data_IF_250349591739
#
_entry.id   IF_250349591739
#
_cell.length_a   1.000
_cell.length_b   1.000
_cell.length_c   1.000
_cell.angle_alpha   90.00
_cell.angle_beta   90.00
_cell.angle_gamma   90.00
#
_symmetry.space_group_name_H-M   'P 1'
#
loop_
_entity.id
_entity.type
_entity.pdbx_description
1 polymer ?
#
# COMPACT_ATOMS: atom_id res chain seq x y z
N UNK A 1 29.77 7.15 29.49
CA UNK A 1 29.41 6.64 28.72
C UNK A 1 29.32 6.62 27.11
N UNK A 2 29.66 5.91 26.50
CA UNK A 2 29.83 6.05 24.94
C UNK A 2 28.05 6.40 24.41
N UNK A 3 28.23 7.23 23.37
CA UNK A 3 26.93 8.05 22.99
C UNK A 3 26.49 7.12 21.98
N UNK A 4 25.59 6.53 22.25
CA UNK A 4 24.48 5.12 21.18
C UNK A 4 24.53 6.05 19.87
N UNK A 5 25.24 5.08 18.97
CA UNK A 5 25.01 5.70 17.70
C UNK A 5 23.30 5.92 17.32
N UNK A 6 23.76 6.97 16.03
CA UNK A 6 22.15 7.30 15.30
C UNK A 6 21.72 6.83 14.35
N UNK A 7 20.75 5.82 14.39
CA UNK A 7 20.13 4.98 12.78
C UNK A 7 18.90 6.32 12.56
N UNK A 8 19.28 6.68 11.00
CA UNK A 8 18.25 7.18 10.88
C UNK A 8 17.41 6.56 9.79
N UNK A 9 16.05 6.20 10.02
CA UNK A 9 15.25 5.38 9.01
C UNK A 9 14.39 5.98 8.17
N UNK A 10 14.34 5.86 6.87
CA UNK A 10 13.94 6.99 6.06
C UNK A 10 12.90 6.32 4.75
N UNK A 11 11.94 6.82 4.79
CA UNK A 11 10.68 6.78 3.72
C UNK A 11 11.26 7.71 3.01
N UNK A 12 11.53 7.77 1.60
CA UNK A 12 11.62 8.64 0.87
C UNK A 12 10.31 9.08 -0.01
N UNK A 13 9.82 10.28 -0.39
CA UNK A 13 8.35 11.61 -0.85
C UNK A 13 8.88 11.12 -2.00
N UNK A 14 7.65 11.06 -3.12
CA UNK A 14 7.52 11.24 -4.48
C UNK A 14 7.78 13.09 -4.26
N UNK A 15 8.03 13.18 -5.93
CA UNK A 15 8.26 14.86 -6.16
C UNK A 15 6.44 15.40 -5.26
N UNK A 16 5.82 15.18 -5.96
CA UNK A 16 4.26 15.18 -5.43
C UNK A 16 4.14 16.18 -4.17
N UNK A 17 4.78 14.96 -2.98
CA UNK A 17 4.76 15.39 -1.72
C UNK A 17 5.73 16.15 -1.53
N UNK A 18 7.11 16.41 -1.81
CA UNK A 18 7.95 17.23 -1.83
C UNK A 18 7.71 18.95 -2.03
N UNK A 19 7.30 18.83 -3.42
CA UNK A 19 7.11 20.49 -4.38
C UNK A 19 5.45 20.88 -3.61
N UNK A 20 4.31 19.96 -3.14
CA UNK A 20 3.54 20.64 -2.90
C UNK A 20 3.54 21.89 -1.70
N UNK A 21 2.46 22.40 -2.21
CA UNK A 21 2.98 23.86 -1.00
C UNK A 21 2.83 23.36 0.45
N UNK A 22 3.80 24.31 1.20
CA UNK A 22 4.43 24.06 2.74
C UNK A 22 2.54 23.79 3.73
N UNK A 23 1.55 23.74 3.37
CA UNK A 23 0.34 23.13 3.72
C UNK A 23 0.34 21.48 4.21
N UNK A 24 0.48 21.30 5.93
CA UNK A 24 0.50 20.51 6.81
C UNK A 24 0.46 19.17 5.52
N UNK A 25 1.40 18.78 5.23
CA UNK A 25 1.80 17.29 4.20
C UNK A 25 0.64 16.11 5.38
N UNK A 26 -0.49 15.74 4.68
CA UNK A 26 -1.17 14.86 5.45
C UNK A 26 -0.48 13.55 4.50
N UNK A 27 -0.66 12.46 5.52
CA UNK A 27 -0.90 11.18 4.89
C UNK A 27 -2.30 10.06 5.72
N UNK A 28 -2.73 9.78 4.92
CA UNK A 28 -3.95 8.60 5.49
C UNK A 28 -3.52 7.74 6.61
N UNK A 29 -2.23 6.91 6.65
CA UNK A 29 -2.18 6.11 7.36
C UNK A 29 -0.42 5.88 7.19
N UNK A 30 0.62 5.65 8.67
CA UNK A 30 1.55 5.19 8.07
C UNK A 30 2.31 4.06 8.09
N UNK A 31 3.22 3.57 7.41
CA UNK A 31 4.05 2.57 7.13
C UNK A 31 4.47 2.00 8.26
N UNK A 32 4.48 0.72 8.55
CA UNK A 32 4.71 -0.20 9.26
C UNK A 32 6.62 -0.34 9.32
N UNK A 33 7.06 -0.86 8.04
CA UNK A 33 8.38 -1.38 8.00
C UNK A 33 8.99 -0.43 8.62
N UNK A 34 9.70 0.76 8.71
CA UNK A 34 10.27 1.20 9.55
C UNK A 34 10.13 1.81 10.99
N UNK A 35 8.95 1.58 11.06
CA UNK A 35 8.67 1.31 12.71
C UNK A 35 8.69 -0.10 13.40
N UNK A 36 8.95 -0.94 12.35
CA UNK A 36 9.39 -2.55 13.04
C UNK A 36 10.85 -2.37 12.61
N UNK A 37 11.22 -1.98 11.67
CA UNK A 37 13.16 -2.19 12.25
C UNK A 37 13.24 -1.27 13.25
N UNK A 38 12.68 0.15 13.78
CA UNK A 38 12.92 0.47 14.91
C UNK A 38 13.03 0.21 16.03
N UNK A 39 12.35 -1.24 16.24
CA UNK A 39 11.86 -1.65 17.16
C UNK A 39 12.42 -3.00 17.74
N UNK A 40 13.54 -3.21 16.17
CA UNK A 40 14.43 -4.42 16.59
C UNK A 40 15.81 -3.73 16.92
N UNK A 41 15.61 -2.17 16.30
CA UNK A 41 16.99 -1.46 16.63
C UNK A 41 17.42 -1.56 18.23
N UNK A 42 16.24 -1.34 19.11
CA UNK A 42 16.10 -1.35 20.58
C UNK A 42 16.64 -0.37 21.18
N UNK A 43 17.88 -0.71 22.21
CA UNK A 43 18.43 0.72 23.15
C UNK A 43 19.52 0.66 22.57
N UNK A 44 20.26 -0.09 21.45
CA UNK A 44 21.37 0.11 20.99
C UNK A 44 21.73 1.53 20.35
N UNK A 45 20.69 1.74 19.63
CA UNK A 45 20.80 2.95 19.15
C UNK A 45 20.10 4.42 19.06
N UNK A 46 20.36 5.71 19.28
CA UNK A 46 19.35 6.52 19.22
C UNK A 46 18.53 6.61 17.55
N UNK A 47 17.66 6.08 17.35
CA UNK A 47 16.60 6.27 16.59
C UNK A 47 15.56 7.28 15.64
N UNK A 48 15.52 7.32 15.17
CA UNK A 48 14.69 8.86 13.97
C UNK A 48 14.16 8.12 13.10
N UNK A 49 13.02 8.11 12.42
CA UNK A 49 12.15 7.76 11.63
C UNK A 49 11.72 9.31 10.59
N UNK A 50 12.02 9.20 9.36
CA UNK A 50 11.32 10.39 8.56
C UNK A 50 10.67 10.01 7.77
N UNK A 51 9.39 10.44 7.51
CA UNK A 51 8.61 9.91 6.05
C UNK A 51 8.37 11.50 5.64
N UNK A 52 9.14 11.23 4.43
CA UNK A 52 9.30 12.51 3.69
C UNK A 52 7.92 12.66 3.07
N UNK A 53 6.55 11.76 3.02
CA UNK A 53 5.31 12.14 2.51
C UNK A 53 4.41 12.85 3.42
N UNK A 54 5.10 13.49 5.02
CA UNK A 54 4.76 13.94 5.59
C UNK A 54 5.54 15.01 6.16
N UNK A 55 6.62 14.91 6.33
CA UNK A 55 7.42 15.93 7.11
C UNK A 55 8.95 15.82 5.89
N UNK A 56 9.54 17.34 6.26
CA UNK A 56 10.69 17.54 5.56
C UNK A 56 11.81 16.85 6.07
N UNK A 57 12.98 16.09 5.83
CA UNK A 57 14.33 15.56 5.64
C UNK A 57 15.40 16.61 5.93
N UNK A 58 15.91 16.68 7.13
CA UNK A 58 17.14 17.51 7.35
C UNK A 58 18.57 16.83 6.91
N UNK A 59 18.91 17.12 5.31
CA UNK A 59 20.18 16.36 5.27
C UNK A 59 21.39 17.15 5.84
N UNK A 60 21.31 18.34 7.11
CA UNK A 60 22.38 18.31 7.66
C UNK A 60 22.78 17.64 9.16
N UNK A 61 21.53 16.88 9.09
CA UNK A 61 21.49 16.04 9.85
C UNK A 61 22.68 14.71 10.17
N UNK A 62 23.19 14.85 11.30
CA UNK A 62 24.40 13.69 11.08
C UNK A 62 23.90 12.43 11.58
N UNK A 63 24.10 11.26 11.21
CA UNK A 63 23.36 10.17 11.27
C UNK A 63 25.03 9.01 11.23
N UNK A 64 24.87 7.97 12.18
CA UNK A 64 26.09 7.09 11.96
C UNK A 64 25.51 5.86 10.65
N UNK A 65 24.42 5.92 11.19
CA UNK A 65 23.72 4.82 10.24
C UNK A 65 22.11 5.27 9.31
N UNK A 66 22.21 4.58 8.30
CA UNK A 66 20.89 5.14 7.63
C UNK A 66 20.25 4.06 6.61
N UNK A 67 19.65 3.71 7.37
CA UNK A 67 18.23 3.07 6.55
C UNK A 67 17.49 3.12 5.87
N UNK A 68 17.16 3.42 4.49
CA UNK A 68 16.60 3.59 3.39
C UNK A 68 15.27 2.82 2.59
N UNK A 69 14.16 2.51 3.09
CA UNK A 69 13.10 1.87 2.17
C UNK A 69 13.01 1.95 0.65
N UNK A 70 13.08 1.25 -0.58
CA UNK A 70 12.82 1.83 -1.35
C UNK A 70 12.13 1.18 -2.03
N UNK A 71 10.81 1.57 -2.78
CA UNK A 71 9.77 1.67 -3.53
C UNK A 71 10.58 1.72 -4.79
N UNK A 72 9.81 0.77 -5.90
CA UNK A 72 10.11 1.17 -7.53
C UNK A 72 9.87 2.19 -7.98
N UNK A 73 8.60 3.38 -7.61
CA UNK A 73 8.59 4.68 -8.20
C UNK A 73 9.44 5.72 -7.40
N UNK A 74 10.40 5.33 -6.08
CA UNK A 74 10.99 5.83 -5.32
C UNK A 74 12.02 6.21 -4.93
N UNK A 75 12.69 4.99 -6.13
CA UNK A 75 14.15 4.35 -6.26
C UNK A 75 15.60 5.54 -6.69
N UNK A 76 14.72 6.41 -7.75
CA UNK A 76 15.80 8.14 -7.87
C UNK A 76 15.81 8.92 -6.51
N UNK A 77 15.12 9.20 -5.40
CA UNK A 77 15.04 9.97 -4.48
C UNK A 77 15.61 9.19 -3.43
N UNK A 78 15.04 7.82 -3.03
CA UNK A 78 16.07 6.85 -2.25
C UNK A 78 17.72 6.62 -2.86
N UNK A 79 17.75 6.87 -3.76
CA UNK A 79 19.46 7.11 -4.45
C UNK A 79 19.93 8.62 -3.74
N UNK A 80 19.51 9.08 -4.64
CA UNK A 80 19.81 10.69 -4.15
C UNK A 80 20.22 10.91 -2.65
N UNK A 81 19.04 10.69 -1.82
CA UNK A 81 19.48 10.49 -0.52
C UNK A 81 20.65 9.71 0.07
N UNK A 82 20.33 8.27 -0.27
CA UNK A 82 21.60 7.38 -0.05
C UNK A 82 23.12 8.09 -0.31
N UNK A 83 23.20 8.84 -1.79
CA UNK A 83 24.65 9.28 -1.78
C UNK A 83 25.09 10.53 -1.09
N UNK A 84 23.97 11.10 -0.80
CA UNK A 84 23.81 12.56 -0.12
C UNK A 84 24.57 12.32 1.65
N UNK A 85 23.81 11.04 1.96
CA UNK A 85 24.52 10.84 3.55
C UNK A 85 25.74 9.99 3.58
N UNK A 86 25.93 9.10 2.67
CA UNK A 86 27.40 8.48 2.07
C UNK A 86 28.87 9.52 2.04
N UNK A 87 28.79 10.43 0.92
CA UNK A 87 29.28 11.81 0.85
C UNK A 87 29.78 12.35 2.34
N UNK A 88 28.88 12.26 3.20
CA UNK A 88 28.62 12.88 4.89
C UNK A 88 29.73 12.22 5.85
N UNK A 89 29.84 10.73 5.27
CA UNK A 89 30.66 9.82 6.06
C UNK A 89 29.52 8.83 6.98
N UNK A 90 28.24 8.77 6.87
CA UNK A 90 27.10 7.91 7.39
C UNK A 90 27.48 6.36 6.58
N UNK A 91 26.98 5.49 7.05
CA UNK A 91 27.33 4.50 6.46
C UNK A 91 25.68 4.03 5.72
N UNK A 92 24.93 3.85 4.51
CA UNK A 92 23.63 3.43 4.29
C UNK A 92 23.96 2.02 3.35
N UNK A 93 22.17 1.69 4.11
CA UNK A 93 21.39 0.32 3.94
C UNK A 93 20.24 0.97 3.34
N UNK A 94 20.27 0.10 2.10
CA UNK A 94 18.56 0.01 1.12
C UNK A 94 18.32 -1.32 1.22
N UNK A 95 17.10 -1.19 1.41
CA UNK A 95 15.94 -2.39 1.29
C UNK A 95 14.32 -1.92 0.84
N UNK A 96 14.13 -2.82 0.61
CA UNK A 96 12.45 -2.81 0.54
C UNK A 96 12.73 -3.31 -1.26
N UNK A 97 11.22 -3.14 -1.77
CA UNK A 97 10.71 -4.02 -3.24
C UNK A 97 11.86 -3.61 -4.27
N UNK A 98 12.15 -2.39 -4.29
CA UNK A 98 12.80 -1.58 -5.62
C UNK A 98 14.18 -3.16 -5.49
N UNK A 99 15.13 -2.50 -4.41
CA UNK A 99 16.35 -3.52 -3.82
C UNK A 99 16.26 -4.75 -4.07
N UNK A 100 15.03 -5.79 -3.92
CA UNK A 100 14.35 -6.81 -4.02
C UNK A 100 14.89 -7.78 -5.58
N UNK A 101 14.87 -6.89 -6.10
CA UNK A 101 14.28 -6.75 -7.32
C UNK A 101 15.57 -6.10 -8.66
N UNK A 102 16.07 -5.22 -8.12
CA UNK A 102 17.19 -3.99 -8.83
C UNK A 102 18.51 -3.93 -8.23
N UNK A 103 19.14 -5.52 -7.65
CA UNK A 103 19.94 -5.34 -6.23
C UNK A 103 21.11 -5.14 -6.81
N UNK A 104 21.45 -4.82 -7.75
CA UNK A 104 22.76 -4.58 -8.20
C UNK A 104 23.13 -3.04 -8.75
N UNK A 105 21.67 -2.59 -9.46
CA UNK A 105 21.25 -1.01 -9.31
C UNK A 105 21.42 -0.53 -7.76
N UNK A 106 20.88 -1.00 -6.84
CA UNK A 106 21.14 -0.18 -5.90
C UNK A 106 22.53 -0.61 -4.90
N UNK A 107 23.01 -1.30 -5.60
CA UNK A 107 24.65 -1.57 -4.89
C UNK A 107 25.64 -0.37 -5.18
N UNK A 108 25.30 0.59 -5.62
CA UNK A 108 25.93 1.58 -6.45
C UNK A 108 26.30 2.82 -5.80
N UNK A 109 24.71 2.83 -4.58
CA UNK A 109 24.30 3.88 -4.03
C UNK A 109 24.22 3.34 -2.75
N UNK A 110 24.80 2.18 -2.36
CA UNK A 110 24.65 1.97 -0.72
C UNK A 110 26.00 0.84 -0.15
N UNK A 111 26.14 1.00 1.14
CA UNK A 111 26.95 0.31 1.84
C UNK A 111 26.72 -0.83 1.83
N UNK A 112 25.47 -0.89 2.37
CA UNK A 112 24.97 -2.45 2.09
C UNK A 112 23.41 -2.51 1.51
N UNK A 113 22.98 -3.89 1.33
CA UNK A 113 21.79 -4.14 0.69
C UNK A 113 21.20 -5.16 1.76
N UNK A 114 19.56 -4.71 1.99
CA UNK A 114 18.81 -6.25 2.89
C UNK A 114 17.94 -6.22 1.50
N UNK A 115 18.03 -7.63 0.56
CA UNK A 115 17.64 -8.41 -0.25
C UNK A 115 16.51 -9.12 0.20
N UNK A 116 15.31 -8.66 0.04
CA UNK A 116 14.06 -9.71 1.00
C UNK A 116 13.62 -8.69 2.03
N UNK A 117 12.60 -9.97 2.80
CA UNK A 117 12.34 -9.43 4.29
C UNK A 117 13.49 -8.75 5.28
N UNK A 118 13.60 -8.20 6.24
CA UNK A 118 14.59 -7.50 6.95
C UNK A 118 14.47 -8.52 7.82
N UNK A 119 13.69 -8.97 8.48
CA UNK A 119 12.77 -9.94 9.68
C UNK A 119 14.35 -10.84 9.30
N UNK A 120 14.87 -10.83 11.13
CA UNK A 120 16.11 -12.40 11.17
C UNK A 120 17.47 -11.59 10.62
N UNK A 121 17.45 -10.80 9.66
CA UNK A 121 18.56 -10.25 9.13
C UNK A 121 19.22 -8.51 9.54
N UNK A 122 17.86 -8.04 10.07
CA UNK A 122 18.12 -6.99 10.45
C UNK A 122 19.01 -6.25 11.62
N UNK A 123 18.54 -7.64 12.58
CA UNK A 123 19.22 -7.05 13.66
C UNK A 123 20.96 -8.16 13.64
N UNK A 124 21.23 -8.80 12.83
CA UNK A 124 22.46 -9.06 12.55
C UNK A 124 23.43 -7.64 11.82
N UNK A 125 22.88 -7.33 10.60
CA UNK A 125 23.11 -6.05 10.08
C UNK A 125 23.46 -5.10 11.24
N UNK A 126 22.68 -4.47 12.33
CA UNK A 126 22.82 -3.62 13.06
C UNK A 126 24.18 -3.95 14.18
N UNK A 127 24.38 -5.29 14.48
CA UNK A 127 25.46 -5.73 14.84
C UNK A 127 26.89 -5.75 14.40
N UNK A 128 26.58 -6.09 13.21
CA UNK A 128 27.64 -6.28 12.09
C UNK A 128 28.18 -4.92 11.77
N UNK A 129 27.26 -4.02 12.37
CA UNK A 129 27.54 -2.21 12.12
C UNK A 129 28.34 -2.21 13.38
N UNK A 130 27.80 -2.25 14.63
CA UNK A 130 28.32 -1.71 15.74
C UNK A 130 29.64 -2.78 16.05
N UNK A 131 30.10 -4.27 15.45
CA UNK A 131 30.91 -4.39 15.34
C UNK A 131 32.62 -4.02 14.44
N UNK A 132 31.73 -2.92 13.57
CA UNK A 132 32.64 -2.70 12.29
C UNK A 132 32.91 -3.88 11.01
N UNK A 133 32.05 -4.37 11.30
CA UNK A 133 32.40 -5.91 10.08
C UNK A 133 30.97 -5.68 8.99
N UNK A 134 30.09 -4.55 8.87
CA UNK A 134 29.10 -4.32 7.96
C UNK A 134 29.28 -5.35 6.45
N UNK A 135 28.52 -5.95 6.06
CA UNK A 135 28.90 -6.84 5.14
C UNK A 135 27.54 -6.27 3.65
N UNK A 136 28.14 -6.21 2.36
CA UNK A 136 27.39 -5.12 1.37
C UNK A 136 26.04 -6.22 1.08
N UNK A 137 25.79 -6.97 1.42
CA UNK A 137 24.52 -7.89 1.04
C UNK A 137 24.02 -8.93 2.17
N UNK A 138 22.87 -8.54 2.85
CA UNK A 138 22.28 -9.22 4.09
C UNK A 138 20.93 -9.75 3.14
N UNK A 139 21.19 -11.08 2.80
CA UNK A 139 19.41 -11.48 2.53
C UNK A 139 18.91 -12.25 3.62
N UNK A 140 17.78 -11.61 3.29
CA UNK A 140 16.39 -12.19 3.83
C UNK A 140 16.28 -13.56 3.30
N UNK A 141 15.90 -14.38 4.81
CA UNK A 141 15.56 -15.78 4.72
C UNK A 141 14.11 -16.00 4.12
N UNK A 142 13.79 -16.90 3.14
CA UNK A 142 12.71 -16.89 3.04
C UNK A 142 11.69 -18.06 3.71
N UNK A 143 10.36 -18.19 3.55
CA UNK A 143 9.92 -16.41 4.49
C UNK A 143 9.71 -16.87 5.68
N UNK A 144 9.76 -15.90 6.28
CA UNK A 144 10.02 -16.05 7.74
C UNK A 144 8.39 -16.50 8.51
N UNK A 145 8.29 -17.05 9.57
CA UNK A 145 7.24 -16.84 10.49
C UNK A 145 7.29 -15.55 11.06
N UNK A 146 6.27 -15.52 10.94
CA UNK A 146 5.75 -13.93 11.64
C UNK A 146 5.17 -14.35 13.24
N UNK A 147 5.92 -14.89 14.20
CA UNK A 147 5.68 -15.17 15.58
C UNK A 147 6.82 -14.26 16.26
N UNK A 148 6.53 -13.84 16.99
CA UNK A 148 7.32 -13.05 18.08
C UNK A 148 7.65 -11.69 16.98
N UNK A 149 6.94 -10.75 16.43
CA UNK A 149 7.52 -9.92 15.92
C UNK A 149 7.47 -8.64 16.87
N UNK A 150 8.28 -8.15 17.13
CA UNK A 150 8.24 -6.75 17.90
C UNK A 150 7.15 -5.90 17.65
N UNK A 151 6.45 -5.31 18.58
CA UNK A 151 5.52 -3.89 18.55
C UNK A 151 6.39 -3.03 17.71
N UNK A 152 5.26 -2.58 16.55
CA UNK A 152 6.05 -0.74 15.72
C UNK A 152 6.05 -0.10 16.88
N UNK A 153 7.45 0.85 16.65
CA UNK A 153 7.56 1.79 17.17
C UNK A 153 6.87 3.11 16.09
N UNK A 154 5.95 3.11 16.36
CA UNK A 154 4.96 4.44 16.23
C UNK A 154 4.49 5.58 16.51
N UNK A 155 5.33 5.32 18.29
CA UNK A 155 5.36 6.71 18.68
C UNK A 155 7.04 7.87 18.05
N UNK A 156 7.88 7.23 17.02
CA UNK A 156 8.68 7.61 16.52
C UNK A 156 8.26 8.76 15.36
N UNK A 157 7.08 8.25 14.90
CA UNK A 157 6.47 9.31 14.03
C UNK A 157 6.01 10.28 14.42
N UNK A 158 5.61 11.27 13.67
CA UNK A 158 4.92 12.37 13.71
C UNK A 158 3.74 12.08 13.84
N UNK A 159 2.86 11.39 14.16
CA UNK A 159 1.72 10.57 14.63
C UNK A 159 0.35 11.70 13.97
N UNK A 160 0.59 13.37 14.37
CA UNK A 160 -0.48 14.59 13.81
C UNK A 160 -0.90 14.23 12.40
N UNK A 161 0.45 14.21 11.59
CA UNK A 161 0.29 13.93 10.56
C UNK A 161 -0.33 12.94 10.07
N UNK A 162 -0.86 12.11 10.28
CA UNK A 162 -1.64 10.42 9.92
C UNK A 162 -3.39 11.13 10.17
N UNK A 163 -4.33 10.15 9.30
CA UNK A 163 -5.50 10.47 9.86
C UNK A 163 -5.40 9.34 10.03
N UNK A 164 -5.17 8.27 10.68
CA UNK A 164 -5.50 6.43 10.76
C UNK A 164 -3.77 6.85 11.59
N UNK A 165 -3.54 6.11 13.11
CA UNK A 165 -2.57 6.14 13.84
C UNK A 165 -2.49 4.37 14.06
N UNK A 166 -3.82 4.11 14.42
CA UNK A 166 -3.60 2.36 14.34
C UNK A 166 -3.85 1.73 13.79
N UNK A 167 -2.36 1.08 12.96
CA UNK A 167 -2.46 0.31 12.17
C UNK A 167 -1.87 -0.90 12.47
N UNK A 168 -2.36 -1.65 11.88
CA UNK A 168 -1.41 -3.47 12.35
C UNK A 168 -1.43 -4.29 11.05
N UNK A 169 -0.66 -5.12 10.77
CA UNK A 169 0.11 -6.18 10.19
C UNK A 169 -0.39 -7.40 10.87
N UNK A 170 -1.24 -8.42 10.20
CA UNK A 170 -1.45 -9.48 10.90
C UNK A 170 -1.04 -10.56 9.79
N UNK A 171 -0.63 -10.35 8.64
CA UNK A 171 -0.53 -11.72 7.74
C UNK A 171 0.23 -10.86 6.80
N UNK A 172 1.33 -11.41 6.08
CA UNK A 172 1.98 -11.16 4.96
C UNK A 172 1.61 -11.80 3.61
N UNK A 173 1.56 -11.61 2.20
CA UNK A 173 1.37 -12.48 1.29
C UNK A 173 -0.04 -12.52 0.86
N UNK A 174 -0.60 -13.05 -0.23
CA UNK A 174 -1.94 -13.41 -0.85
C UNK A 174 -1.61 -14.53 -1.27
N UNK A 175 -2.92 -15.46 -1.18
CA UNK A 175 -2.86 -16.49 -1.54
C UNK A 175 -3.45 -16.63 -3.28
N UNK A 176 -3.99 -15.19 -3.75
CA UNK A 176 -3.93 -14.57 -5.04
C UNK A 176 -3.13 -14.98 -5.70
N UNK A 177 -3.03 -15.29 -6.99
CA UNK A 177 -2.14 -15.37 -8.22
C UNK A 177 -2.18 -14.57 -8.86
N UNK A 178 -2.61 -12.98 -8.92
CA UNK A 178 -2.92 -12.37 -9.84
C UNK A 178 -1.24 -11.83 -10.94
N UNK A 179 -1.30 -11.92 -11.85
CA UNK A 179 -0.39 -12.04 -13.29
C UNK A 179 0.29 -10.65 -13.14
N UNK A 180 -0.46 -9.46 -12.36
CA UNK A 180 0.03 -8.05 -12.93
C UNK A 180 0.58 -7.92 -11.23
N UNK A 181 0.53 -8.67 -10.04
CA UNK A 181 0.76 -7.92 -9.04
C UNK A 181 2.19 -8.76 -8.03
N UNK A 182 2.90 -7.54 -7.73
CA UNK A 182 3.94 -7.69 -7.07
C UNK A 182 4.49 -8.15 -5.96
N UNK A 183 3.20 -7.96 -4.54
CA UNK A 183 2.94 -9.22 -3.92
C UNK A 183 3.78 -10.39 -3.48
N UNK A 184 3.36 -10.83 -4.54
CA UNK A 184 3.24 -13.00 -4.07
C UNK A 184 4.32 -13.00 -4.94
N UNK A 185 5.39 -12.06 -5.63
CA UNK A 185 6.97 -12.00 -6.09
C UNK A 185 7.85 -11.91 -4.40
N UNK A 186 7.36 -11.35 -4.07
CA UNK A 186 7.98 -10.45 -3.17
C UNK A 186 7.79 -11.21 -1.52
N UNK A 187 6.50 -11.37 -1.20
CA UNK A 187 5.98 -12.43 -0.14
C UNK A 187 5.73 -13.87 -0.37
N UNK A 188 6.28 -14.15 -1.70
CA UNK A 188 5.63 -15.44 -2.39
C UNK A 188 4.49 -16.00 -2.36
N UNK A 189 3.90 -16.90 -3.08
CA UNK A 189 2.76 -17.83 -3.26
C UNK A 189 1.85 -17.72 -1.84
N UNK A 190 2.38 -17.78 -0.72
CA UNK A 190 1.33 -18.18 0.62
C UNK A 190 1.48 -17.08 1.32
N UNK A 191 0.19 -17.05 1.99
CA UNK A 191 -0.02 -15.95 2.93
C UNK A 191 0.69 -16.51 4.30
N UNK A 192 1.40 -15.87 5.42
CA UNK A 192 1.89 -15.93 6.39
C UNK A 192 1.25 -15.23 7.40
N UNK A 193 0.91 -15.63 8.46
CA UNK A 193 0.13 -15.10 9.50
C UNK A 193 0.84 -15.43 10.80
N UNK A 194 0.33 -13.74 11.41
CA UNK A 194 1.09 -13.67 12.88
C UNK A 194 -0.09 -15.01 13.65
N UNK A 195 0.36 -15.14 14.98
CA UNK A 195 -0.39 -15.82 15.84
C UNK A 195 -1.37 -14.74 16.52
N UNK A 196 -2.69 -15.41 16.57
CA UNK A 196 -3.91 -14.64 16.72
C UNK A 196 -3.45 -14.02 18.24
N UNK A 197 -3.33 -14.67 19.18
CA UNK A 197 -3.19 -13.97 20.61
C UNK A 197 -1.77 -13.05 20.64
N UNK A 198 -1.26 -12.59 19.93
CA UNK A 198 -0.33 -11.64 19.36
C UNK A 198 -1.00 -10.21 18.72
N UNK A 199 -1.34 -10.97 18.09
CA UNK A 199 -2.13 -9.27 16.97
C UNK A 199 -3.13 -8.87 18.20
N UNK A 200 -4.13 -10.04 19.08
CA UNK A 200 -4.81 -9.47 20.20
C UNK A 200 -4.54 -8.52 21.27
N UNK A 201 -2.89 -8.95 22.01
CA UNK A 201 -2.20 -7.98 22.62
C UNK A 201 -1.72 -6.87 22.20
N UNK A 202 -1.78 -6.58 20.50
CA UNK A 202 -0.89 -5.53 20.44
C UNK A 202 -2.65 -4.86 20.11
N UNK A 203 -3.41 -5.12 19.78
CA UNK A 203 -4.78 -4.24 19.72
C UNK A 203 -5.22 -3.86 21.13
N UNK A 204 -5.20 -4.36 22.35
CA UNK A 204 -5.20 -4.11 23.49
C UNK A 204 -4.55 -2.45 23.69
N UNK A 205 -2.86 -2.85 23.05
CA UNK A 205 -2.26 -1.86 23.74
C UNK A 205 -2.28 -0.33 22.62
N UNK A 206 -2.90 -0.17 21.87
CA UNK A 206 -3.36 0.67 21.07
C UNK A 206 -4.56 1.53 21.64
N UNK A 207 -3.78 3.03 21.49
CA UNK A 207 -4.63 3.69 21.29
C UNK A 207 -6.57 4.08 21.05
N UNK A 208 -7.33 4.40 21.91
CA UNK A 208 -8.67 4.05 20.93
C UNK A 208 -8.92 4.57 19.93
N UNK A 209 -9.81 4.08 18.60
CA UNK A 209 -9.78 4.79 17.61
C UNK A 209 -9.84 3.76 16.72
N UNK A 210 -10.14 3.96 15.49
CA UNK A 210 -10.49 2.82 14.27
C UNK A 210 -9.35 1.96 14.17
N UNK A 211 -9.12 0.92 13.97
CA UNK A 211 -7.61 -0.04 13.46
C UNK A 211 -7.56 0.00 12.18
N UNK A 212 -7.14 0.37 11.30
CA UNK A 212 -6.38 -0.02 10.08
C UNK A 212 -5.72 -1.21 10.04
N UNK A 213 -6.11 -2.65 9.37
CA UNK A 213 -5.48 -4.03 8.89
C UNK A 213 -4.64 -3.31 7.32
N UNK A 214 -3.22 -3.46 7.21
CA UNK A 214 -2.60 -3.67 6.20
C UNK A 214 -2.05 -4.28 5.72
N UNK A 215 -3.01 -5.53 5.96
CA UNK A 215 -3.23 -6.59 5.36
C UNK A 215 -3.14 -6.51 3.71
N UNK A 216 -2.65 -7.52 3.11
CA UNK A 216 -2.86 -7.87 1.35
C UNK A 216 -3.83 -7.94 1.26
N UNK A 217 -4.67 -8.95 1.99
CA UNK A 217 -6.20 -9.74 1.94
C UNK A 217 -6.28 -10.01 3.33
N UNK A 218 -7.30 -9.43 4.04
CA UNK A 218 -7.22 -9.83 5.47
C UNK A 218 -8.09 -10.98 5.62
N UNK A 219 -8.98 -11.42 4.28
CA UNK A 219 -10.05 -12.62 4.38
C UNK A 219 -9.11 -13.91 3.02
N UNK A 220 -8.18 -13.49 3.18
CA UNK A 220 -7.43 -14.40 1.76
C UNK A 220 -7.19 -15.90 2.99
N UNK A 221 -7.06 -15.97 4.23
CA UNK A 221 -7.79 -17.08 4.66
C UNK A 221 -9.31 -17.67 5.18
N UNK A 222 -10.44 -17.90 4.78
CA UNK A 222 -11.27 -17.50 5.48
C UNK A 222 -11.35 -17.96 6.99
N UNK A 223 -10.92 -19.59 7.37
CA UNK A 223 -10.91 -19.82 8.79
C UNK A 223 -10.05 -19.06 9.77
N UNK A 224 -8.84 -18.55 8.95
CA UNK A 224 -8.11 -17.62 9.96
C UNK A 224 -8.55 -16.48 10.26
N UNK A 225 -9.16 -15.80 8.64
CA UNK A 225 -10.40 -14.60 9.49
C UNK A 225 -11.20 -14.93 10.61
N UNK A 226 -12.38 -15.57 10.39
CA UNK A 226 -13.19 -16.30 11.50
C UNK A 226 -12.65 -16.31 12.39
N UNK A 227 -11.33 -16.84 12.97
CA UNK A 227 -10.90 -16.85 13.88
C UNK A 227 -10.73 -15.61 14.47
N UNK A 228 -9.70 -14.61 13.56
CA UNK A 228 -9.61 -13.12 14.42
C UNK A 228 -10.80 -12.69 14.73
N UNK A 229 -11.50 -12.49 13.79
CA UNK A 229 -12.64 -11.69 14.12
C UNK A 229 -13.70 -12.37 15.56
N UNK A 230 -13.77 -13.67 15.41
CA UNK A 230 -14.28 -13.93 16.54
C UNK A 230 -13.58 -13.25 17.78
N UNK A 231 -12.19 -13.35 18.05
CA UNK A 231 -10.89 -12.95 19.07
C UNK A 231 -11.37 -11.55 19.21
N UNK A 232 -11.56 -10.17 17.85
CA UNK A 232 -11.99 -9.11 18.28
C UNK A 232 -13.10 -8.76 18.45
N UNK A 233 -14.51 -9.11 19.01
CA UNK A 233 -15.40 -8.79 19.07
C UNK A 233 -15.44 -8.41 20.65
N UNK A 234 -14.96 -9.02 21.58
CA UNK A 234 -15.42 -8.52 22.89
C UNK A 234 -15.05 -6.88 23.01
N UNK A 235 -13.63 -6.63 21.78
CA UNK A 235 -12.88 -5.43 21.72
C UNK A 235 -14.00 -3.97 21.39
N UNK A 236 -14.82 -4.53 20.71
CA UNK A 236 -16.11 -3.35 20.41
C UNK A 236 -15.33 -2.13 19.56
N UNK A 237 -14.09 -2.65 18.72
CA UNK A 237 -13.67 -1.65 18.15
C UNK A 237 -14.09 -1.71 16.76
N UNK A 238 -14.24 0.01 16.19
CA UNK A 238 -14.10 -0.29 14.58
C UNK A 238 -12.81 -0.83 14.05
N UNK A 239 -12.52 -1.32 12.71
CA UNK A 239 -11.89 -1.09 11.80
C UNK A 239 -11.91 -1.59 10.52
N UNK A 240 -10.79 -1.22 9.49
CA UNK A 240 -11.06 -1.30 8.45
C UNK A 240 -9.56 -2.31 7.50
N UNK A 241 -9.79 -2.41 6.56
CA UNK A 241 -8.64 -3.08 5.58
C UNK A 241 -9.00 -3.76 4.00
N UNK A 242 -8.03 -4.29 3.63
CA UNK A 242 -8.33 -4.52 2.29
C UNK A 242 -8.90 -5.95 2.41
N UNK A 243 -9.81 -6.48 1.32
CA UNK A 243 -10.64 -7.95 1.21
C UNK A 243 -10.74 -8.27 -0.15
N UNK A 244 -10.89 -9.26 -0.68
CA UNK A 244 -10.85 -9.83 -1.70
C UNK A 244 -12.91 -9.92 -1.89
N UNK A 245 -13.62 -10.40 -2.50
CA UNK A 245 -14.62 -10.15 -2.88
C UNK A 245 -15.43 -11.60 -2.39
N UNK A 246 -14.73 -12.54 -2.32
CA UNK A 246 -15.10 -13.99 -1.89
C UNK A 246 -15.67 -13.67 -0.36
N UNK A 247 -15.40 -12.78 0.70
CA UNK A 247 -16.48 -12.28 1.57
C UNK A 247 -17.67 -12.31 1.21
N UNK A 248 -18.25 -11.90 0.43
CA UNK A 248 -19.67 -11.85 -0.06
C UNK A 248 -20.29 -13.31 -0.03
N UNK A 249 -19.64 -14.37 -0.37
CA UNK A 249 -20.00 -15.14 -0.52
C UNK A 249 -19.88 -16.61 0.90
N UNK A 250 -19.38 -16.00 1.62
CA UNK A 250 -18.90 -16.78 2.95
C UNK A 250 -19.98 -16.18 3.88
N UNK A 251 -21.48 -16.40 4.17
CA UNK A 251 -22.30 -15.80 5.42
C UNK A 251 -21.97 -15.88 6.61
N UNK A 252 -21.20 -16.96 6.97
CA UNK A 252 -20.70 -16.10 8.41
C UNK A 252 -19.44 -16.10 8.54
N UNK A 253 -18.54 -15.59 7.65
CA UNK A 253 -17.05 -14.95 7.78
C UNK A 253 -17.70 -13.22 7.52
N UNK A 254 -18.88 -13.03 6.73
CA UNK A 254 -19.47 -11.66 6.97
C UNK A 254 -20.07 -11.31 7.72
N UNK A 255 -20.98 -12.12 8.70
CA UNK A 255 -21.48 -11.90 9.81
C UNK A 255 -20.54 -11.11 10.54
N UNK A 256 -19.24 -12.43 10.98
CA UNK A 256 -18.09 -11.85 12.47
C UNK A 256 -17.46 -10.87 11.72
N UNK A 257 -17.51 -10.44 10.21
CA UNK A 257 -16.40 -9.14 9.86
C UNK A 257 -17.52 -8.18 10.50
N UNK A 258 -18.67 -8.21 10.51
CA UNK A 258 -19.98 -7.00 10.86
C UNK A 258 -19.84 -6.94 12.54
N UNK A 259 -19.89 -8.15 13.36
CA UNK A 259 -20.12 -8.38 14.56
C UNK A 259 -18.87 -8.14 14.90
N UNK A 260 -17.77 -8.00 14.70
CA UNK A 260 -16.52 -7.93 14.90
C UNK A 260 -15.89 -6.51 14.99
N UNK A 261 -16.94 -5.02 14.03
CA UNK A 261 -17.00 -4.17 14.26
C UNK A 261 -15.68 -3.71 12.59
N UNK A 262 -15.99 -4.12 11.67
CA UNK A 262 -15.33 -4.17 10.16
C UNK A 262 -16.70 -2.55 10.07
N UNK A 263 -15.89 -1.72 9.59
CA UNK A 263 -16.31 -0.33 9.18
C UNK A 263 -16.41 -0.38 7.53
N UNK A 264 -15.30 -0.25 6.86
CA UNK A 264 -15.43 -0.47 5.38
C UNK A 264 -14.45 -1.60 4.94
N UNK A 265 -14.73 -1.55 3.98
CA UNK A 265 -13.49 -2.74 3.21
C UNK A 265 -13.19 -1.82 2.07
N UNK A 266 -11.86 -2.39 1.56
CA UNK A 266 -11.11 -1.91 0.33
C UNK A 266 -11.00 -2.93 -0.29
N UNK A 267 -12.10 -3.19 -1.40
CA UNK A 267 -12.14 -4.58 -2.26
C UNK A 267 -11.86 -4.24 -3.80
N UNK A 268 -10.58 -4.88 -3.90
CA UNK A 268 -10.07 -5.04 -5.33
C UNK A 268 -10.92 -5.72 -6.39
N UNK A 269 -11.71 -5.08 -7.23
CA UNK A 269 -12.86 -5.08 -8.49
C UNK A 269 -11.87 -5.59 -9.23
N UNK A 270 -11.23 -4.44 -9.53
CA UNK A 270 -10.16 -4.35 -10.77
C UNK A 270 -10.90 -3.91 -11.98
N UNK A 271 -11.75 -4.82 -12.88
CA UNK A 271 -12.50 -4.54 -14.22
C UNK A 271 -13.85 -4.68 -14.44
N UNK A 272 -14.99 -4.49 -14.86
CA UNK A 272 -16.18 -4.80 -15.00
C UNK A 272 -16.28 -6.17 -16.13
N UNK A 273 -15.11 -6.16 -17.13
CA UNK A 273 -14.91 -7.10 -17.85
C UNK A 273 -14.38 -8.32 -17.44
N UNK A 274 -15.11 -9.46 -17.86
CA UNK A 274 -14.48 -11.08 -17.72
C UNK A 274 -12.94 -11.20 -18.27
N UNK A 275 -12.72 -10.81 -19.39
CA UNK A 275 -12.02 -11.15 -20.13
C UNK A 275 -10.63 -10.61 -19.76
N UNK A 276 -10.45 -9.48 -19.10
CA UNK A 276 -9.75 -8.73 -18.69
C UNK A 276 -9.55 -9.30 -17.12
N UNK A 277 -10.56 -9.88 -16.25
CA UNK A 277 -10.40 -10.54 -15.24
C UNK A 277 -9.51 -12.10 -14.97
N UNK A 278 -9.62 -12.88 -16.67
CA UNK A 278 -8.98 -13.68 -16.97
C UNK A 278 -7.63 -13.74 -17.54
N UNK A 279 -7.33 -12.46 -17.92
CA UNK A 279 -5.80 -12.25 -18.33
C UNK A 279 -5.32 -12.13 -17.55
N UNK A 280 -5.72 -11.05 -16.52
CA UNK A 280 -5.01 -10.83 -15.22
C UNK A 280 -5.46 -11.92 -13.91
N UNK A 281 -5.61 -12.91 -14.75
CA UNK A 281 -5.93 -13.97 -13.27
C UNK A 281 -6.76 -14.23 -12.40
N UNK A 282 -7.37 -13.16 -12.29
CA UNK A 282 -8.18 -12.72 -11.18
C UNK A 282 -9.90 -13.31 -11.30
N UNK A 283 -10.06 -14.27 -12.44
CA UNK A 283 -11.36 -14.20 -12.66
C UNK A 283 -11.99 -15.39 -11.71
N UNK A 284 -11.15 -16.09 -10.56
CA UNK A 284 -11.35 -17.27 -10.14
C UNK A 284 -11.95 -16.84 -8.48
N UNK A 285 -11.61 -15.77 -8.38
CA UNK A 285 -11.54 -14.20 -7.13
C UNK A 285 -12.87 -13.67 -7.38
N UNK A 286 -12.92 -12.99 -8.74
CA UNK A 286 -13.88 -11.84 -9.16
C UNK A 286 -14.26 -12.36 -10.27
N UNK A 287 -15.90 -12.25 -10.13
CA UNK A 287 -17.24 -12.72 -10.83
C UNK A 287 -18.06 -11.43 -11.45
N UNK A 288 -17.79 -10.86 -12.23
CA UNK A 288 -18.22 -9.94 -13.07
C UNK A 288 -19.90 -9.83 -13.02
N UNK A 289 -20.47 -10.71 -13.22
CA UNK A 289 -21.75 -11.27 -13.45
C UNK A 289 -22.21 -10.82 -11.99
N UNK A 290 -21.63 -11.21 -10.46
CA UNK A 290 -22.15 -11.49 -9.62
C UNK A 290 -21.71 -10.27 -8.49
N UNK A 291 -21.15 -8.99 -9.02
CA UNK A 291 -20.38 -7.57 -8.33
C UNK A 291 -21.61 -6.90 -7.84
N UNK A 292 -22.86 -6.66 -8.20
CA UNK A 292 -23.84 -6.01 -7.99
C UNK A 292 -24.77 -6.68 -6.55
N UNK A 293 -24.38 -8.25 -6.97
CA UNK A 293 -25.24 -9.09 -5.77
C UNK A 293 -24.53 -8.57 -4.59
N UNK A 294 -22.95 -9.15 -4.83
CA UNK A 294 -21.81 -9.02 -3.68
C UNK A 294 -21.80 -7.99 -2.55
N UNK A 295 -21.62 -6.32 -3.52
CA UNK A 295 -21.89 -5.53 -2.93
C UNK A 295 -22.76 -5.26 -1.76
N UNK A 296 -24.43 -5.34 -2.64
CA UNK A 296 -25.63 -5.18 -2.22
C UNK A 296 -25.39 -6.35 -0.65
N UNK A 297 -25.00 -7.36 -0.66
CA UNK A 297 -24.51 -7.96 0.59
C UNK A 297 -23.63 -7.17 1.64
N UNK A 298 -22.41 -7.45 1.26
CA UNK A 298 -21.64 -6.48 2.00
C UNK A 298 -22.26 -5.33 2.95
N UNK A 299 -22.51 -4.56 1.91
CA UNK A 299 -23.78 -3.23 2.33
C UNK A 299 -24.83 -3.81 3.58
N UNK A 300 -24.85 -4.31 2.80
CA UNK A 300 -26.44 -5.03 3.83
C UNK A 300 -26.11 -5.83 5.56
N UNK A 301 -25.10 -5.84 5.56
CA UNK A 301 -24.44 -6.42 6.83
C UNK A 301 -23.98 -5.02 7.07
N UNK A 302 -23.93 -3.61 6.77
CA UNK A 302 -23.77 -2.68 7.45
C UNK A 302 -22.03 -2.09 7.10
N UNK A 303 -21.65 -2.80 6.56
CA UNK A 303 -19.99 -2.60 5.81
C UNK A 303 -20.09 -1.51 4.49
N UNK A 304 -19.08 -1.10 4.64
CA UNK A 304 -18.69 0.07 3.43
C UNK A 304 -18.04 -0.43 2.61
N UNK A 305 -18.06 -0.27 1.09
CA UNK A 305 -17.34 -0.62 -0.11
C UNK A 305 -16.81 0.72 -0.65
N UNK A 306 -15.01 0.60 -0.42
CA UNK A 306 -14.22 1.05 -1.14
C UNK A 306 -14.01 0.22 -2.25
N UNK A 307 -14.03 0.73 -3.72
CA UNK A 307 -13.98 -0.09 -5.08
C UNK A 307 -12.79 0.23 -5.49
N UNK A 308 -11.39 -0.83 -5.75
CA UNK A 308 -10.17 -0.45 -6.41
C UNK A 308 -10.96 -0.68 -8.15
N UNK A 309 -10.28 -0.34 -9.11
CA UNK A 309 -10.50 -0.46 -10.29
C UNK A 309 -8.88 0.24 -11.27
N UNK A 310 -8.80 -0.76 -12.01
CA UNK A 310 -7.33 -0.61 -13.22
C UNK A 310 -7.83 -0.48 -14.19
N UNK A 311 -7.61 1.09 -15.11
CA UNK A 311 -7.60 0.99 -16.40
C UNK A 311 -6.58 1.08 -17.24
N UNK A 312 -7.06 0.62 -18.67
CA UNK A 312 -5.81 0.10 -19.75
C UNK A 312 -5.55 -1.05 -19.88
N UNK A 313 -6.36 -1.99 -19.26
CA UNK A 313 -6.44 -3.60 -19.45
C UNK A 313 -6.50 -3.82 -21.19
N UNK A 314 -6.18 -5.17 -21.45
CA UNK A 314 -6.10 -5.15 -22.84
C UNK A 314 -7.79 -5.33 -23.74
N UNK A 315 -8.18 -5.20 -23.19
CA UNK A 315 -9.92 -5.49 -23.55
C UNK A 315 -10.59 -4.48 -23.26
N UNK A 316 -10.00 -3.41 -22.60
CA UNK A 316 -10.53 -1.68 -22.38
C UNK A 316 -10.48 -1.10 -23.61
N UNK A 317 -11.70 -0.45 -24.05
CA UNK A 317 -11.99 1.16 -24.68
C UNK A 317 -12.07 2.18 -24.12
N UNK A 318 -12.58 3.01 -24.80
CA UNK A 318 -12.82 4.10 -24.05
C UNK A 318 -14.40 4.40 -23.17
N UNK A 319 -15.18 3.19 -23.70
CA UNK A 319 -16.32 3.33 -23.13
C UNK A 319 -15.89 3.08 -20.75
N UNK A 320 -14.89 2.03 -21.01
CA UNK A 320 -14.55 1.48 -19.70
C UNK A 320 -14.79 2.71 -19.11
N UNK A 321 -14.20 3.78 -18.87
CA UNK A 321 -14.08 4.78 -17.69
C UNK A 321 -16.09 5.18 -17.38
N UNK A 322 -16.82 5.42 -17.65
CA UNK A 322 -18.11 6.01 -18.25
C UNK A 322 -18.66 4.71 -17.38
N UNK A 323 -18.52 3.25 -18.28
CA UNK A 323 -18.90 2.21 -17.30
C UNK A 323 -18.77 2.22 -16.14
N UNK A 324 -17.53 2.23 -15.58
CA UNK A 324 -17.25 1.92 -14.53
C UNK A 324 -17.20 2.72 -13.21
N UNK A 325 -17.77 3.94 -13.40
CA UNK A 325 -17.82 5.14 -12.69
C UNK A 325 -19.59 5.62 -12.58
N UNK A 326 -20.48 4.86 -14.19
CA UNK A 326 -22.15 4.09 -13.76
C UNK A 326 -22.11 3.15 -12.44
N UNK A 327 -21.23 2.00 -12.39
CA UNK A 327 -21.59 1.29 -11.89
C UNK A 327 -20.86 1.36 -10.13
N UNK A 328 -20.27 2.51 -9.88
CA UNK A 328 -20.12 2.92 -8.94
C UNK A 328 -20.83 3.54 -8.09
N UNK A 329 -21.81 4.22 -8.93
CA UNK A 329 -22.84 5.46 -8.93
C UNK A 329 -24.16 4.21 -8.35
N UNK A 330 -24.37 3.43 -8.89
CA UNK A 330 -25.49 2.48 -9.18
C UNK A 330 -25.49 2.19 -7.86
N UNK A 331 -24.56 1.29 -7.76
CA UNK A 331 -24.22 0.51 -6.34
C UNK A 331 -24.12 1.21 -5.41
N UNK A 332 -23.88 2.83 -5.33
CA UNK A 332 -23.54 3.40 -3.90
C UNK A 332 -22.10 3.40 -3.46
N UNK A 333 -21.12 3.11 -4.14
CA UNK A 333 -20.13 2.75 -3.56
C UNK A 333 -19.81 3.84 -2.87
N UNK A 334 -18.86 3.80 -1.45
CA UNK A 334 -18.60 5.03 -0.62
C UNK A 334 -17.23 5.99 -1.19
N UNK A 335 -16.75 4.78 -1.75
CA UNK A 335 -15.14 5.71 -2.34
C UNK A 335 -14.76 4.79 -3.40
N UNK A 336 -14.11 5.27 -4.23
CA UNK A 336 -13.36 4.07 -5.28
C UNK A 336 -11.48 4.55 -5.24
N UNK A 337 -10.31 3.95 -5.94
CA UNK A 337 -9.65 4.33 -6.43
C UNK A 337 -9.94 3.47 -7.56
N UNK A 338 -9.35 4.99 -8.22
CA UNK A 338 -8.97 4.28 -9.85
C UNK A 338 -7.31 4.65 -10.40
N UNK A 339 -6.82 3.41 -11.04
CA UNK A 339 -5.59 3.34 -11.16
C UNK A 339 -5.22 3.09 -12.34
N UNK A 340 -4.07 3.19 -13.58
CA UNK A 340 -4.21 3.19 -14.51
C UNK A 340 -3.11 1.72 -14.21
N UNK A 341 -3.35 1.04 -15.13
CA UNK A 341 -2.76 -0.65 -15.14
C UNK A 341 -0.87 0.00 -15.19
N UNK A 342 0.17 -0.59 -14.16
CA UNK A 342 1.29 -0.38 -14.53
C UNK A 342 1.83 -1.71 -14.31
N UNK A 343 2.44 -2.03 -15.41
CA UNK A 343 3.19 -3.26 -15.39
C UNK A 343 4.62 -3.26 -14.45
N UNK A 344 4.34 -3.69 -13.63
CA UNK A 344 5.58 -3.44 -12.28
C UNK A 344 6.80 -4.70 -12.86
N UNK A 345 8.20 -4.57 -12.93
CA UNK A 345 8.51 -5.07 -13.47
C UNK A 345 9.03 -7.04 -12.92
N UNK A 346 9.50 -8.16 -13.50
CA UNK A 346 9.47 -9.08 -12.98
C UNK A 346 8.00 -9.59 -12.82
N UNK A 347 6.89 -9.05 -12.89
CA UNK A 347 5.18 -9.59 -13.24
C UNK A 347 5.27 -10.30 -14.58
N UNK A 348 4.63 -11.17 -14.55
CA UNK A 348 4.07 -12.01 -16.12
C UNK A 348 3.73 -10.99 -17.14
N UNK A 349 2.99 -9.57 -16.84
CA UNK A 349 2.40 -8.95 -17.16
C UNK A 349 3.28 -8.01 -17.87
N UNK A 350 4.91 -7.83 -17.20
CA UNK A 350 5.31 -6.67 -17.62
C UNK A 350 6.30 -7.30 -18.50
N UNK A 351 6.77 -8.85 -18.28
CA UNK A 351 7.58 -9.75 -19.33
C UNK A 351 7.01 -10.05 -20.89
N UNK A 352 5.50 -10.23 -20.49
CA UNK A 352 4.83 -9.91 -21.36
C UNK A 352 4.62 -8.84 -22.51
N UNK A 353 4.48 -7.99 -22.09
CA UNK A 353 4.39 -6.55 -23.09
C UNK A 353 5.32 -5.58 -23.22
N UNK A 354 6.72 -6.33 -22.52
CA UNK A 354 8.26 -5.61 -22.96
C UNK A 354 8.17 -6.59 -23.76
N UNK A 355 8.16 -7.62 -24.09
CA UNK A 355 8.52 -8.74 -25.22
C UNK A 355 7.54 -7.92 -26.21
N UNK A 356 6.20 -7.89 -26.30
CA UNK A 356 5.00 -7.35 -27.23
C UNK A 356 5.85 -5.71 -27.56
N UNK A 357 6.82 -5.29 -27.16
CA UNK A 357 7.20 -3.90 -27.11
C UNK A 357 6.53 -2.70 -26.96
N UNK A 358 5.86 -2.84 -25.44
CA UNK A 358 4.54 -2.10 -25.60
C UNK A 358 5.45 -1.10 -24.67
N UNK A 359 5.94 -1.76 -23.86
CA UNK A 359 7.45 -0.46 -22.78
C UNK A 359 7.36 0.85 -23.29
N UNK A 360 6.85 2.07 -22.97
CA UNK A 360 6.93 3.10 -23.27
C UNK A 360 8.62 3.67 -22.97
N UNK A 361 8.65 3.67 -21.82
CA UNK A 361 10.00 3.81 -21.19
C UNK A 361 10.50 3.35 -19.81
N UNK A 362 11.54 2.73 -18.79
CA UNK A 362 12.17 2.75 -17.59
C UNK A 362 12.20 3.17 -16.86
N UNK A 363 11.67 4.90 -16.92
CA UNK A 363 11.62 5.90 -15.62
C UNK A 363 10.93 5.39 -14.61
N UNK A 364 11.27 4.98 -13.93
CA UNK A 364 10.53 4.19 -12.50
C UNK A 364 9.83 5.01 -11.72
N UNK A 365 10.22 6.72 -11.98
CA UNK A 365 9.54 7.35 -11.38
C UNK A 365 7.67 7.59 -11.73
N UNK A 366 7.61 7.07 -12.80
CA UNK A 366 6.10 6.82 -13.49
C UNK A 366 5.31 5.63 -13.33
N UNK A 367 6.28 4.96 -12.40
CA UNK A 367 5.26 3.25 -11.81
C UNK A 367 4.65 3.51 -10.88
N UNK A 368 4.26 4.89 -10.94
CA UNK A 368 3.24 5.02 -9.62
C UNK A 368 1.78 4.86 -10.02
N UNK A 369 1.43 4.29 -10.53
CA UNK A 369 -0.43 3.59 -11.14
C UNK A 369 -1.61 4.85 -11.40
N UNK A 370 -0.87 6.40 -12.28
CA UNK A 370 -1.07 7.35 -12.16
C UNK A 370 -0.75 7.87 -13.64
N UNK A 371 0.59 7.37 -14.07
CA UNK A 371 1.12 7.60 -15.25
C UNK A 371 0.94 6.26 -16.22
N UNK A 372 0.72 7.22 -17.56
CA UNK A 372 0.89 5.86 -18.59
C UNK A 372 2.26 5.25 -18.96
N UNK A 373 2.74 4.81 -18.62
CA UNK A 373 4.10 3.78 -19.08
C UNK A 373 4.13 2.50 -20.17
N UNK A 374 3.26 2.62 -21.00
CA UNK A 374 2.98 1.58 -21.95
C UNK A 374 1.83 1.90 -22.76
N UNK A 375 1.52 0.73 -23.87
CA UNK A 375 0.83 1.35 -25.23
C UNK A 375 -0.36 0.15 -25.11
N UNK A 376 -1.49 1.05 -24.72
CA UNK A 376 -2.77 -0.27 -24.41
C UNK A 376 -3.26 -0.54 -26.24
N UNK A 377 -3.55 -1.73 -25.50
CA UNK A 377 -4.21 -2.58 -27.20
C UNK A 377 -5.59 -1.90 -27.98
N UNK A 378 -6.59 -0.81 -27.22
CA UNK A 378 -7.90 -0.55 -27.97
C UNK A 378 -7.60 1.33 -27.86
N UNK A 379 -6.87 1.76 -27.17
CA UNK A 379 -6.75 3.00 -27.46
C UNK A 379 -5.32 3.76 -27.01
N UNK A 380 -5.09 5.00 -27.33
CA UNK A 380 -3.94 5.68 -27.60
C UNK A 380 -3.34 5.44 -25.49
N UNK A 381 -1.82 5.75 -25.43
CA UNK A 381 -1.98 6.44 -24.03
C UNK A 381 -2.16 7.90 -23.57
N UNK A 382 -2.78 8.68 -25.05
CA UNK A 382 -3.07 10.25 -24.33
C UNK A 382 -4.80 9.45 -23.98
N UNK A 383 -5.34 8.86 -24.68
CA UNK A 383 -6.45 8.41 -24.35
C UNK A 383 -6.90 8.06 -23.30
N UNK A 384 -5.96 7.26 -22.99
CA UNK A 384 -5.80 6.14 -21.61
C UNK A 384 -5.69 7.61 -20.09
N UNK A 385 -4.96 8.59 -20.18
CA UNK A 385 -4.72 9.26 -19.28
C UNK A 385 -6.44 10.29 -19.48
N UNK A 386 -6.39 10.84 -20.58
CA UNK A 386 -7.41 11.87 -20.47
C UNK A 386 -8.81 11.02 -19.44
N UNK A 387 -9.29 9.98 -20.50
CA UNK A 387 -10.50 8.95 -19.59
C UNK A 387 -10.24 8.65 -17.98
N UNK A 388 -8.68 8.21 -17.60
CA UNK A 388 -8.64 8.38 -16.42
C UNK A 388 -8.85 9.67 -15.49
N UNK A 389 -8.42 10.88 -16.10
CA UNK A 389 -8.59 11.56 -15.22
C UNK A 389 -10.14 12.10 -15.22
N UNK A 390 -10.90 12.18 -16.55
CA UNK A 390 -12.55 12.39 -16.22
C UNK A 390 -12.88 11.53 -15.33
N UNK A 391 -12.67 10.23 -15.69
CA UNK A 391 -13.52 9.70 -14.42
C UNK A 391 -13.11 9.56 -13.37
N UNK A 392 -11.70 10.13 -13.30
CA UNK A 392 -11.90 10.57 -11.44
C UNK A 392 -12.31 11.88 -11.09
N UNK A 393 -12.40 12.73 -11.48
CA UNK A 393 -13.35 13.65 -11.92
C UNK A 393 -14.85 13.99 -11.91
N UNK A 394 -15.18 12.87 -12.54
CA UNK A 394 -16.58 12.61 -12.41
C UNK A 394 -16.82 11.78 -11.42
N UNK A 395 -16.76 10.92 -11.23
CA UNK A 395 -16.66 10.28 -9.53
C UNK A 395 -16.80 11.00 -8.51
N UNK A 396 -15.61 12.04 -7.92
CA UNK A 396 -15.50 12.94 -6.82
C UNK A 396 -16.24 14.04 -7.41
N UNK A 397 -17.15 14.36 -8.63
CA UNK A 397 -17.97 15.17 -8.74
C UNK A 397 -18.93 15.69 -7.50
N UNK A 398 -19.70 16.44 -7.47
CA UNK A 398 -20.56 17.18 -5.99
C UNK A 398 -21.68 16.60 -6.65
N UNK A 399 -22.06 16.27 -7.81
CA UNK A 399 -22.96 15.54 -8.18
C UNK A 399 -22.88 13.91 -7.80
N UNK A 400 -22.00 13.32 -8.17
CA UNK A 400 -22.11 12.06 -7.75
C UNK A 400 -21.42 11.23 -6.83
N UNK A 401 -20.99 12.39 -6.00
CA UNK A 401 -20.71 12.18 -3.94
C UNK A 401 -22.39 12.28 -3.70
N UNK A 402 -22.95 13.46 -4.35
CA UNK A 402 -24.30 13.29 -3.53
C UNK A 402 -25.23 12.14 -4.07
N UNK A 403 -25.57 11.39 -5.04
CA UNK A 403 -26.26 10.44 -5.37
C UNK A 403 -25.30 9.52 -4.72
N UNK A 404 -24.34 9.14 -4.54
CA UNK A 404 -23.55 8.26 -3.85
C UNK A 404 -24.09 8.08 -2.25
N UNK A 405 -24.13 9.08 -1.78
CA UNK A 405 -23.94 9.34 -0.29
C UNK A 405 -25.36 9.82 0.41
N UNK A 406 -26.37 9.62 -0.15
CA UNK A 406 -27.94 10.55 0.08
C UNK A 406 -28.59 8.72 0.62
N UNK A 407 -29.18 9.26 1.51
CA UNK A 407 -29.11 10.97 2.47
C UNK A 407 -28.22 10.60 3.34
N UNK A 408 -27.64 11.46 3.34
CA UNK A 408 -26.53 12.30 3.65
C UNK A 408 -25.85 12.00 5.16
N UNK A 409 -26.86 12.31 6.19
CA UNK A 409 -26.97 12.02 7.62
C UNK A 409 -26.94 10.78 8.10
N UNK A 410 -26.96 9.72 7.68
CA UNK A 410 -26.20 8.17 7.42
C UNK A 410 -25.07 7.85 7.02
N UNK A 411 -24.49 8.84 6.79
CA UNK A 411 -22.73 8.43 6.80
C UNK A 411 -21.91 9.29 7.53
N UNK A 412 -20.91 8.79 8.38
CA UNK A 412 -19.57 9.20 9.08
C UNK A 412 -19.08 10.97 8.23
N UNK A 413 -19.19 11.85 9.37
CA UNK A 413 -18.11 12.82 8.57
C UNK A 413 -17.03 12.45 7.86
N UNK A 414 -16.30 11.68 8.25
CA UNK A 414 -14.77 10.60 7.67
C UNK A 414 -14.92 10.29 6.15
N UNK A 415 -15.62 9.96 5.89
CA UNK A 415 -16.84 9.53 4.50
C UNK A 415 -16.58 10.71 3.40
N UNK A 416 -17.34 11.14 4.51
CA UNK A 416 -17.61 12.72 3.33
C UNK A 416 -16.46 14.07 3.28
N UNK A 417 -15.71 13.82 4.56
CA UNK A 417 -14.08 14.57 4.04
C UNK A 417 -13.67 14.20 3.48
N UNK A 418 -13.47 12.54 3.28
CA UNK A 418 -12.51 11.73 2.19
C UNK A 418 -13.29 12.32 0.68
N UNK A 419 -14.35 12.08 0.52
CA UNK A 419 -15.13 12.55 -0.89
C UNK A 419 -14.23 14.09 -0.79
N UNK A 420 -14.67 14.88 -0.42
CA UNK A 420 -14.11 16.13 -0.17
C UNK A 420 -13.37 16.85 -0.64
N UNK A 421 -12.09 15.74 0.25
CA UNK A 421 -10.73 16.28 0.17
C UNK A 421 -10.43 15.92 -1.16
N UNK A 422 -10.80 14.74 -2.03
CA UNK A 422 -10.68 14.43 -3.14
C UNK A 422 -10.89 15.40 -4.43
N UNK A 423 -12.20 16.07 -3.90
CA UNK A 423 -12.65 16.84 -5.09
C UNK A 423 -11.43 18.39 -4.74
N UNK A 424 -11.83 18.38 -3.83
CA UNK A 424 -10.71 20.03 -3.22
C UNK A 424 -9.22 19.99 -4.21
N UNK A 425 -8.97 18.66 -4.03
CA UNK A 425 -7.12 18.40 -4.37
C UNK A 425 -7.32 17.76 -5.83
N UNK A 426 -8.22 17.67 -6.73
CA UNK A 426 -8.34 17.40 -7.73
C UNK A 426 -7.29 17.98 -8.69
N UNK A 427 -7.30 19.34 -8.86
CA UNK A 427 -6.24 20.01 -9.17
C UNK A 427 -4.79 19.86 -9.36
N UNK A 428 -4.07 19.63 -8.51
CA UNK A 428 -2.82 18.94 -7.69
C UNK A 428 -2.57 17.41 -8.53
N UNK A 429 -3.99 16.91 -8.12
CA UNK A 429 -3.71 15.39 -8.81
C UNK A 429 -3.48 15.63 -10.20
N UNK A 430 -4.28 16.19 -10.66
CA UNK A 430 -4.16 16.28 -12.47
C UNK A 430 -2.95 16.84 -13.04
N UNK A 431 -2.17 17.91 -12.70
CA UNK A 431 -1.22 18.42 -12.41
C UNK A 431 -0.22 17.41 -12.32
N UNK A 432 0.04 16.52 -11.50
CA UNK A 432 1.07 15.39 -11.21
C UNK A 432 0.96 14.53 -12.14
N UNK A 433 -0.25 13.96 -12.54
CA UNK A 433 -0.69 13.14 -13.78
C UNK A 433 -0.01 12.74 -15.54
N UNK A 434 0.03 14.70 -15.41
CA UNK A 434 0.44 14.91 -16.27
C UNK A 434 1.95 15.21 -16.59
N UNK A 435 2.93 15.78 -15.57
CA UNK A 435 4.05 15.58 -15.30
C UNK A 435 5.18 14.18 -15.70
#
# INVERSE_FOLDING_TARGET
>A
MTQKPRLVLIQPGSDADRLGSRRRRKSSIPKLNLPLLAAYAGDRFEVKIVDESVEDLDLQASADLVGITVLTQLSRRAYELADAFRRKGSRVVLGGFHVFFYPDEASEHADALVIGEADGVWEQLLEDFLQGTLKARYQGSAPHDLVGLPHPRLDLLNQKAYSFTNVIETARGCPNRCSYCAVTLYWGYRARYRPIGEVIDEIQRMPPGEIIFIDDNIVGSPDRAKELFRAMIPFRRRWSGQADMKIARDPELLELAARSGCNWLFIGIESLNTDNLREVSKAKVNVASQYVESIRTVQAAGIKVFGSFIFGLDHDDQSVFDHTIDFCEDNRLKGANFYIFTPLPFTVLFDKMHQEGRILHTDWSKYDMNHVVFVPKKMSPGELLEGYLRAYRRFYSVRSIARRMLPPFLHPLQVVALNAGRLMNYRHFEEACRR
#
